data_IF_138995730285
#
_entry.id   IF_138995730285
#
_cell.length_a   1.000
_cell.length_b   1.000
_cell.length_c   1.000
_cell.angle_alpha   90.00
_cell.angle_beta   90.00
_cell.angle_gamma   90.00
#
_symmetry.space_group_name_H-M   'P 1'
#
loop_
_entity.id
_entity.type
_entity.pdbx_description
1 polymer ?
#
# COMPACT_ATOMS: atom_id res chain seq x y z
N UNK A 1 -2.63 -31.36 42.78
CA UNK A 1 -3.04 -31.66 40.98
C UNK A 1 -3.38 -30.36 40.06
N UNK A 2 -1.95 -30.01 39.58
CA UNK A 2 -1.93 -28.55 38.40
C UNK A 2 -2.71 -29.04 37.47
N UNK A 3 -3.60 -28.15 36.93
CA UNK A 3 -4.96 -28.28 36.00
C UNK A 3 -3.87 -27.88 34.89
N UNK A 4 -3.19 -28.12 34.15
CA UNK A 4 -2.54 -26.99 33.12
C UNK A 4 -3.56 -26.64 32.17
N UNK A 5 -3.59 -25.00 32.23
CA UNK A 5 -5.05 -24.48 31.38
C UNK A 5 -4.99 -24.28 30.30
N UNK A 6 -5.52 -25.95 29.63
CA UNK A 6 -5.75 -26.03 28.79
C UNK A 6 -6.22 -24.68 27.34
N UNK A 7 -6.06 -23.89 26.56
CA UNK A 7 -6.18 -23.04 25.69
C UNK A 7 -7.58 -23.60 25.26
N UNK A 8 -9.25 -22.06 25.62
CA UNK A 8 -9.85 -21.92 25.33
C UNK A 8 -10.19 -22.45 24.12
N UNK A 9 -11.36 -23.10 23.56
CA UNK A 9 -11.80 -23.69 21.89
C UNK A 9 -11.76 -22.65 21.28
N UNK A 10 -12.15 -21.31 21.56
CA UNK A 10 -12.62 -20.22 20.68
C UNK A 10 -11.00 -19.30 19.94
N UNK A 11 -10.09 -19.97 21.18
CA UNK A 11 -8.94 -18.92 20.22
C UNK A 11 -8.00 -20.12 19.82
N UNK A 12 -8.91 -20.67 19.14
CA UNK A 12 -8.30 -21.65 17.40
C UNK A 12 -9.20 -20.94 16.98
N UNK A 13 -8.00 -21.04 15.38
CA UNK A 13 -8.45 -20.93 14.31
C UNK A 13 -9.78 -22.08 13.78
N UNK A 14 -10.82 -21.47 13.30
CA UNK A 14 -11.21 -20.56 12.99
C UNK A 14 -11.68 -18.82 13.59
N UNK A 15 -12.30 -19.29 14.59
CA UNK A 15 -13.08 -18.34 15.37
C UNK A 15 -11.73 -17.09 16.39
N UNK A 16 -10.65 -17.41 16.50
CA UNK A 16 -9.49 -16.78 16.74
C UNK A 16 -9.71 -15.20 16.30
N UNK A 17 -10.42 -15.08 15.12
CA UNK A 17 -10.84 -13.84 14.26
C UNK A 17 -11.19 -13.35 15.28
N UNK A 18 -12.75 -13.47 16.01
CA UNK A 18 -13.53 -13.12 16.99
C UNK A 18 -13.18 -12.44 18.41
N UNK A 19 -12.36 -12.94 18.56
CA UNK A 19 -11.04 -12.41 19.37
C UNK A 19 -10.18 -11.57 19.52
N UNK A 20 -9.29 -11.29 18.71
CA UNK A 20 -8.19 -10.87 18.40
C UNK A 20 -8.24 -9.73 17.52
N UNK A 21 -8.68 -8.47 18.40
CA UNK A 21 -9.04 -6.90 17.80
C UNK A 21 -8.11 -6.26 17.01
N UNK A 22 -6.96 -6.21 17.53
CA UNK A 22 -5.27 -5.99 16.67
C UNK A 22 -5.39 -6.55 14.91
N UNK A 23 -6.06 -7.86 15.01
CA UNK A 23 -5.87 -8.47 13.38
C UNK A 23 -6.64 -8.08 12.82
N UNK A 24 -8.12 -7.79 13.34
CA UNK A 24 -9.27 -7.17 12.42
C UNK A 24 -9.02 -6.10 11.85
N UNK A 25 -8.06 -4.89 12.09
CA UNK A 25 -7.84 -3.61 11.96
C UNK A 25 -6.86 -4.11 10.02
N UNK A 26 -6.32 -5.38 10.56
CA UNK A 26 -4.60 -5.63 9.43
C UNK A 26 -5.86 -6.63 8.23
N UNK A 27 -7.18 -6.91 8.82
CA UNK A 27 -7.64 -8.13 7.70
C UNK A 27 -8.89 -7.08 6.77
N UNK A 28 -9.54 -7.50 5.98
CA UNK A 28 -10.37 -6.78 5.28
C UNK A 28 -11.90 -7.16 5.94
N UNK A 29 -12.83 -6.14 6.30
CA UNK A 29 -13.43 -7.00 6.71
C UNK A 29 -14.82 -7.53 6.01
N UNK A 30 -14.62 -7.34 4.74
CA UNK A 30 -15.13 -8.70 3.46
C UNK A 30 -14.77 -9.74 3.20
N UNK A 31 -13.95 -9.73 3.93
CA UNK A 31 -12.75 -11.20 3.73
C UNK A 31 -13.34 -12.37 4.90
N UNK A 32 -14.67 -11.61 6.13
CA UNK A 32 -14.72 -12.29 7.27
C UNK A 32 -16.25 -12.51 6.84
N UNK A 33 -16.47 -14.05 6.50
CA UNK A 33 -17.76 -14.92 7.33
C UNK A 33 -18.41 -14.72 8.02
N UNK A 34 -19.06 -13.83 8.77
CA UNK A 34 -19.50 -13.28 10.29
C UNK A 34 -20.87 -14.66 10.74
N UNK A 35 -21.26 -14.83 9.65
CA UNK A 35 -22.55 -15.78 10.00
C UNK A 35 -21.81 -17.62 9.90
N UNK A 36 -21.13 -17.50 9.14
CA UNK A 36 -20.59 -19.25 9.35
C UNK A 36 -19.22 -19.05 10.73
N UNK A 37 -18.81 -17.97 11.06
CA UNK A 37 -18.06 -18.14 11.94
C UNK A 37 -18.88 -18.44 13.89
N UNK A 38 -19.56 -17.53 13.68
CA UNK A 38 -20.84 -17.66 14.74
C UNK A 38 -22.13 -18.66 14.36
N UNK A 39 -22.26 -19.54 13.65
CA UNK A 39 -23.12 -20.64 13.65
C UNK A 39 -22.02 -22.10 14.22
N UNK A 40 -20.85 -21.90 13.26
CA UNK A 40 -19.91 -22.72 14.04
C UNK A 40 -19.63 -23.09 15.11
N UNK A 41 -18.95 -21.47 15.60
CA UNK A 41 -18.96 -20.70 17.22
C UNK A 41 -19.84 -22.07 18.22
N UNK A 42 -21.73 -21.15 17.93
CA UNK A 42 -22.47 -21.68 18.37
C UNK A 42 -22.76 -23.21 18.89
N UNK A 43 -22.20 -24.15 17.25
CA UNK A 43 -22.35 -25.31 17.60
C UNK A 43 -21.29 -26.19 18.33
N UNK A 44 -19.78 -25.66 17.96
CA UNK A 44 -19.10 -25.95 19.00
C UNK A 44 -19.25 -26.04 20.37
N UNK A 45 -19.62 -24.83 21.12
CA UNK A 45 -20.43 -24.46 22.38
C UNK A 45 -21.15 -25.70 22.78
N UNK A 46 -22.47 -25.74 22.14
CA UNK A 46 -23.58 -26.91 22.05
C UNK A 46 -23.09 -28.09 22.67
N UNK A 47 -21.63 -28.38 21.78
CA UNK A 47 -20.89 -29.79 21.64
C UNK A 47 -20.40 -30.24 23.17
N UNK A 48 -19.35 -28.96 23.53
CA UNK A 48 -18.86 -28.59 24.52
C UNK A 48 -19.71 -28.95 26.06
N UNK A 49 -20.85 -28.42 25.78
CA UNK A 49 -21.89 -28.60 26.36
C UNK A 49 -21.67 -27.55 28.55
N UNK A 50 -20.58 -26.31 27.87
CA UNK A 50 -20.44 -25.28 28.80
C UNK A 50 -20.66 -23.87 27.75
N UNK A 51 -21.52 -23.27 28.42
CA UNK A 51 -21.62 -22.43 27.07
C UNK A 51 -21.29 -20.87 27.66
N UNK A 52 -20.34 -20.84 27.57
CA UNK A 52 -19.66 -19.21 28.53
C UNK A 52 -20.03 -17.90 27.31
N UNK A 53 -21.18 -17.66 28.60
CA UNK A 53 -21.66 -16.45 28.02
C UNK A 53 -20.70 -14.78 28.01
N UNK A 54 -19.39 -15.06 28.69
CA UNK A 54 -18.44 -13.77 28.51
C UNK A 54 -18.08 -14.17 27.41
N UNK A 55 -17.77 -15.34 26.20
CA UNK A 55 -16.95 -15.65 25.64
C UNK A 55 -18.05 -14.86 24.25
N UNK A 56 -19.15 -15.07 24.22
CA UNK A 56 -20.04 -14.94 23.40
C UNK A 56 -20.64 -13.31 23.58
N UNK A 57 -20.20 -13.00 24.38
CA UNK A 57 -20.26 -11.44 24.34
C UNK A 57 -19.39 -10.71 23.75
N UNK A 58 -18.03 -11.22 23.94
CA UNK A 58 -16.90 -10.32 22.78
C UNK A 58 -17.04 -11.10 21.77
N UNK A 59 -17.55 -12.07 21.03
CA UNK A 59 -17.97 -12.68 19.69
C UNK A 59 -18.98 -11.48 19.36
N UNK A 60 -20.15 -11.40 19.94
CA UNK A 60 -20.93 -10.53 19.54
C UNK A 60 -20.68 -9.21 19.50
N UNK A 61 -19.64 -8.48 20.08
CA UNK A 61 -19.12 -6.90 20.11
C UNK A 61 -18.29 -7.07 19.11
N UNK A 62 -16.66 -7.87 18.95
CA UNK A 62 -16.36 -8.17 17.67
C UNK A 62 -17.50 -7.92 16.07
N UNK A 63 -18.43 -9.02 16.41
CA UNK A 63 -19.44 -9.27 15.21
C UNK A 63 -19.86 -7.78 14.84
N UNK A 64 -20.26 -7.11 16.26
CA UNK A 64 -20.89 -5.71 15.62
C UNK A 64 -19.85 -4.75 15.07
N UNK A 65 -18.89 -4.37 16.04
CA UNK A 65 -17.27 -4.16 15.07
C UNK A 65 -17.25 -4.51 13.56
N UNK A 66 -17.49 -5.58 13.47
CA UNK A 66 -17.10 -5.97 12.01
C UNK A 66 -18.01 -5.30 10.75
N UNK A 67 -19.52 -5.87 11.35
CA UNK A 67 -20.46 -4.94 10.77
C UNK A 67 -20.45 -3.18 10.32
N UNK A 68 -19.84 -3.03 11.37
CA UNK A 68 -19.63 -1.06 11.63
C UNK A 68 -18.68 -0.82 10.71
N UNK A 69 -17.58 -1.28 10.76
CA UNK A 69 -16.64 -1.09 9.42
C UNK A 69 -17.18 -1.61 7.83
N UNK A 70 -18.35 -2.49 7.75
CA UNK A 70 -18.02 -2.97 6.18
C UNK A 70 -19.80 -1.77 6.30
N UNK A 71 -20.10 -1.14 6.88
CA UNK A 71 -20.87 -0.21 7.05
C UNK A 71 -20.75 0.80 6.20
N UNK A 72 -19.43 1.48 7.17
CA UNK A 72 -18.70 3.03 6.93
C UNK A 72 -18.10 2.28 5.60
N UNK A 73 -17.46 0.92 4.83
CA UNK A 73 -17.04 1.21 3.73
C UNK A 73 -17.77 1.30 2.99
N UNK A 74 -19.19 0.85 2.87
CA UNK A 74 -20.29 0.98 2.07
C UNK A 74 -20.36 2.33 1.69
N UNK A 75 -20.47 3.22 3.26
CA UNK A 75 -21.24 4.47 2.55
C UNK A 75 -19.72 5.40 2.16
N UNK A 76 -18.50 5.05 2.52
CA UNK A 76 -17.84 6.35 1.81
C UNK A 76 -17.58 5.72 0.17
N UNK A 77 -18.10 4.66 -0.47
CA UNK A 77 -18.68 3.97 -1.43
C UNK A 77 -19.66 5.24 -2.30
N UNK A 78 -20.50 4.97 -1.49
CA UNK A 78 -21.52 6.50 -2.10
C UNK A 78 -21.02 7.85 -1.97
N UNK A 79 -20.35 7.89 -0.88
CA UNK A 79 -20.08 9.73 -1.29
C UNK A 79 -19.07 10.38 -2.72
N UNK A 80 -20.24 11.08 -3.03
CA UNK A 80 -19.50 11.54 -4.65
C UNK A 80 -17.83 11.85 -4.11
N UNK A 81 -17.10 11.83 -5.52
CA UNK A 81 -15.62 12.43 -5.53
C UNK A 81 -15.58 13.68 -5.05
N UNK A 82 -15.09 13.86 -4.42
CA UNK A 82 -14.45 15.12 -4.09
C UNK A 82 -14.42 15.96 -5.12
N UNK A 83 -14.69 16.99 -5.56
CA UNK A 83 -14.83 18.22 -7.07
C UNK A 83 -13.05 17.65 -6.91
N UNK A 84 -12.43 17.80 -8.10
CA UNK A 84 -11.02 18.07 -8.25
C UNK A 84 -10.78 19.74 -8.20
N UNK A 85 -9.89 20.27 -7.65
CA UNK A 85 -9.89 21.32 -7.70
C UNK A 85 -9.80 21.88 -9.46
N UNK A 86 -10.38 23.21 -9.47
CA UNK A 86 -9.96 23.39 -10.77
C UNK A 86 -8.78 23.26 -11.02
N UNK A 87 -8.24 22.86 -12.17
CA UNK A 87 -7.00 22.83 -12.56
C UNK A 87 -7.23 24.39 -13.49
N UNK A 88 -6.35 25.31 -13.06
CA UNK A 88 -6.13 26.36 -13.61
C UNK A 88 -5.88 26.12 -15.13
N UNK A 89 -7.46 26.43 -15.91
CA UNK A 89 -7.25 26.29 -17.45
C UNK A 89 -6.39 27.42 -18.01
N UNK A 90 -5.30 27.27 -18.08
CA UNK A 90 -4.55 27.84 -19.17
C UNK A 90 -4.92 27.64 -20.95
N UNK A 91 -5.66 28.50 -20.78
CA UNK A 91 -6.40 28.18 -22.75
C UNK A 91 -5.08 28.41 -23.09
N UNK A 92 -5.08 27.39 -24.00
CA UNK A 92 -3.76 27.81 -25.39
C UNK A 92 -3.60 28.74 -26.09
N UNK A 93 -2.90 29.25 -26.36
CA UNK A 93 -2.65 30.36 -26.95
C UNK A 93 -3.40 30.72 -28.50
N UNK A 94 -4.28 31.24 -28.02
CA UNK A 94 -5.48 32.02 -29.51
C UNK A 94 -4.63 32.72 -30.43
N UNK A 95 -4.27 31.72 -31.21
CA UNK A 95 -3.59 32.76 -33.17
C UNK A 95 -4.73 33.19 -33.39
N UNK A 96 -4.74 34.43 -33.00
CA UNK A 96 -5.07 36.11 -33.60
C UNK A 96 -5.37 35.22 -35.01
N UNK A 97 -6.49 35.93 -35.87
CA UNK A 97 -6.61 35.67 -37.05
C UNK A 97 -5.81 36.74 -37.96
N UNK A 98 -4.50 36.24 -38.71
CA UNK A 98 -3.86 36.99 -39.37
C UNK A 98 -4.52 37.81 -40.54
N UNK A 99 -4.55 39.51 -40.25
CA UNK A 99 -5.32 40.70 -41.15
C UNK A 99 -3.99 40.81 -42.49
N UNK A 100 -4.13 40.32 -43.11
CA UNK A 100 -3.50 40.45 -44.43
C UNK A 100 -3.81 41.95 -44.73
N UNK A 101 -3.02 42.70 -44.70
CA UNK A 101 -3.12 44.20 -44.70
C UNK A 101 -2.33 43.82 -46.28
N UNK A 102 -2.94 44.51 -47.59
CA UNK A 102 -2.72 43.78 -48.79
C UNK A 102 -1.08 44.58 -49.17
N UNK A 103 -0.61 43.14 -49.16
CA UNK A 103 0.73 43.49 -50.47
C UNK A 103 0.08 42.89 -51.66
N UNK A 104 0.40 43.37 -53.23
CA UNK A 104 -0.14 42.90 -54.22
C UNK A 104 0.14 41.37 -54.28
N UNK A 105 -0.89 40.53 -54.10
CA UNK A 105 -0.02 38.73 -54.07
C UNK A 105 -0.62 38.38 -55.34
N UNK A 106 0.03 37.65 -56.62
CA UNK A 106 -0.70 36.93 -57.59
C UNK A 106 -1.38 35.90 -57.11
N UNK A 107 -2.70 35.68 -58.00
CA UNK A 107 -3.66 34.31 -57.63
C UNK A 107 -3.00 33.26 -57.41
N UNK A 108 -1.68 32.61 -57.83
CA UNK A 108 -1.06 31.36 -57.74
C UNK A 108 -0.07 31.21 -56.41
N UNK A 109 -0.02 32.45 -56.05
CA UNK A 109 0.85 32.30 -54.97
C UNK A 109 -0.09 32.05 -53.86
N UNK A 110 -1.57 32.91 -53.95
CA UNK A 110 -2.63 32.57 -53.18
C UNK A 110 -3.16 31.00 -52.61
N UNK A 111 -3.28 30.55 -54.04
CA UNK A 111 -3.54 28.91 -53.83
C UNK A 111 -2.45 28.00 -53.40
N UNK A 112 -1.32 28.49 -53.60
CA UNK A 112 -0.21 27.92 -53.10
C UNK A 112 -0.07 27.83 -51.63
N UNK A 113 -0.58 28.99 -51.34
CA UNK A 113 -0.69 29.59 -49.46
C UNK A 113 -1.65 28.33 -49.04
N UNK A 114 -2.53 28.39 -49.51
CA UNK A 114 -4.30 28.04 -48.96
C UNK A 114 -4.17 26.26 -49.41
N UNK A 115 -3.36 25.49 -50.02
CA UNK A 115 -2.52 23.78 -50.45
C UNK A 115 -1.90 24.03 -49.34
N UNK A 116 -0.54 24.74 -49.05
CA UNK A 116 -0.10 25.10 -47.33
C UNK A 116 -0.72 24.56 -46.63
N UNK A 117 -1.78 25.00 -46.07
CA UNK A 117 -2.34 25.80 -44.96
C UNK A 117 -3.56 24.61 -44.69
N UNK A 118 -4.03 24.06 -45.59
CA UNK A 118 -4.58 22.33 -45.97
C UNK A 118 -4.26 21.37 -45.85
N UNK A 119 -3.14 21.49 -45.62
CA UNK A 119 -2.28 20.15 -45.58
C UNK A 119 -1.72 20.39 -43.93
N UNK A 120 -1.43 21.32 -43.37
CA UNK A 120 -1.46 21.89 -41.84
C UNK A 120 -2.65 21.63 -41.39
N UNK A 121 -3.78 21.80 -41.49
CA UNK A 121 -4.82 21.44 -40.39
C UNK A 121 -5.25 20.20 -40.48
N UNK A 122 -5.20 19.54 -41.05
CA UNK A 122 -5.43 18.13 -40.94
C UNK A 122 -4.37 17.25 -39.76
N UNK A 123 -3.31 17.95 -39.23
CA UNK A 123 -2.76 17.39 -37.88
C UNK A 123 -3.24 18.12 -36.91
N UNK A 124 -4.28 19.26 -36.75
CA UNK A 124 -4.75 19.52 -35.71
C UNK A 124 -6.22 18.63 -35.16
N UNK A 125 -6.83 18.26 -36.37
CA UNK A 125 -7.69 17.15 -35.69
C UNK A 125 -7.98 16.22 -35.36
N UNK A 126 -7.01 15.71 -35.25
CA UNK A 126 -6.09 14.60 -34.72
C UNK A 126 -6.61 14.46 -33.25
N UNK A 127 -6.05 15.93 -32.39
CA UNK A 127 -5.99 15.70 -30.80
C UNK A 127 -7.34 15.65 -30.41
N UNK A 128 -8.72 15.67 -31.23
CA UNK A 128 -9.94 15.69 -30.82
C UNK A 128 -10.22 14.65 -29.16
N UNK A 129 -9.77 14.89 -28.32
CA UNK A 129 -10.81 14.06 -26.96
C UNK A 129 -10.24 13.14 -27.27
N UNK A 130 -9.06 12.33 -26.11
CA UNK A 130 -9.23 11.72 -25.57
C UNK A 130 -10.21 11.97 -24.17
N UNK A 131 -11.45 11.35 -24.26
CA UNK A 131 -12.36 11.46 -22.74
C UNK A 131 -11.60 11.03 -22.25
N UNK A 132 -10.89 11.33 -20.78
CA UNK A 132 -10.42 10.15 -20.06
C UNK A 132 -12.07 9.78 -19.50
N UNK A 133 -12.12 8.73 -18.71
CA UNK A 133 -13.10 7.73 -18.44
C UNK A 133 -13.30 8.52 -17.05
N UNK A 134 -14.41 8.67 -16.76
CA UNK A 134 -14.72 9.84 -15.50
C UNK A 134 -14.79 9.61 -14.67
N UNK A 135 -14.08 8.12 -14.28
CA UNK A 135 -14.42 7.08 -13.25
C UNK A 135 -12.81 6.86 -12.94
N UNK A 136 -11.87 6.59 -12.14
CA UNK A 136 -10.72 6.20 -12.05
C UNK A 136 -11.19 4.44 -11.45
N UNK A 137 -10.62 3.99 -12.36
CA UNK A 137 -10.77 2.30 -11.96
C UNK A 137 -11.02 1.84 -10.49
N UNK A 138 -11.80 0.62 -9.48
CA UNK A 138 -11.89 0.71 -8.39
C UNK A 138 -11.01 0.37 -8.15
N UNK A 139 -9.67 -0.64 -8.93
CA UNK A 139 -8.28 -0.90 -8.57
C UNK A 139 -7.25 -0.31 -8.14
N UNK A 140 -7.42 1.71 -8.26
CA UNK A 140 -6.59 2.99 -8.10
C UNK A 140 -6.70 3.36 -6.70
N UNK A 141 -7.72 2.83 -5.42
CA UNK A 141 -7.85 4.14 -4.77
C UNK A 141 -7.76 2.58 -3.22
N UNK A 142 -7.65 1.29 -3.32
CA UNK A 142 -7.27 0.02 -2.53
C UNK A 142 -6.35 -0.28 -2.71
N UNK A 143 -5.42 -0.49 -3.26
CA UNK A 143 -4.36 -1.77 -3.19
C UNK A 143 -2.72 -1.04 -3.35
N UNK A 144 -2.65 -0.07 -3.68
CA UNK A 144 -1.21 0.66 -3.44
C UNK A 144 -0.34 0.39 -2.14
N UNK A 145 -0.96 0.51 -1.25
CA UNK A 145 -0.18 0.08 0.31
C UNK A 145 -0.15 -0.38 0.44
N UNK A 146 -1.45 -1.40 0.30
CA UNK A 146 -1.21 -3.00 0.45
C UNK A 146 -0.41 -3.84 -0.03
N UNK A 147 -0.49 -3.68 -1.48
CA UNK A 147 0.45 -3.77 -2.82
C UNK A 147 2.32 -4.26 -1.40
N UNK A 148 2.20 -3.06 -1.60
CA UNK A 148 3.83 -2.24 -0.91
C UNK A 148 3.88 -3.01 0.11
N UNK A 149 2.95 -3.10 1.27
CA UNK A 149 3.25 -3.10 2.75
C UNK A 149 3.68 -4.84 2.59
N UNK A 150 2.84 -5.66 1.86
CA UNK A 150 3.24 -7.18 1.39
C UNK A 150 4.27 -7.60 0.69
N UNK A 151 4.75 -6.72 -0.23
CA UNK A 151 6.05 -6.53 -0.64
C UNK A 151 7.61 -6.41 0.17
N UNK A 152 6.72 -5.39 1.14
CA UNK A 152 7.86 -5.27 1.80
C UNK A 152 7.79 -6.07 3.11
N UNK A 153 7.05 -6.54 3.32
CA UNK A 153 7.03 -7.90 4.06
C UNK A 153 7.98 -9.14 3.92
N UNK A 154 7.54 -9.64 2.44
CA UNK A 154 8.90 -10.19 1.82
C UNK A 154 10.16 -9.99 1.50
N UNK A 155 10.50 -8.46 1.40
CA UNK A 155 11.68 -8.09 1.15
C UNK A 155 12.40 -7.88 2.62
N UNK A 156 11.56 -7.66 3.32
CA UNK A 156 12.34 -8.04 5.24
C UNK A 156 12.33 -9.15 5.13
N UNK A 157 12.10 -10.41 4.56
CA UNK A 157 12.30 -11.63 5.20
C UNK A 157 13.78 -11.80 4.34
N UNK A 158 13.93 -12.23 3.57
CA UNK A 158 14.72 -11.97 2.10
C UNK A 158 15.65 -11.20 2.70
N UNK A 159 16.26 -10.46 2.97
CA UNK A 159 17.05 -9.57 4.01
C UNK A 159 17.29 -10.10 4.95
N UNK A 160 16.49 -10.38 6.08
CA UNK A 160 17.29 -10.89 7.56
C UNK A 160 17.45 -12.16 7.22
N UNK A 161 17.13 -12.98 6.14
CA UNK A 161 17.95 -14.26 5.83
C UNK A 161 19.15 -14.14 4.92
N UNK A 162 19.51 -13.34 4.04
CA UNK A 162 20.71 -12.75 3.59
C UNK A 162 21.71 -12.12 5.09
N UNK A 163 21.42 -11.73 5.59
CA UNK A 163 21.87 -10.75 7.09
C UNK A 163 22.68 -12.21 7.87
N UNK A 164 21.69 -13.02 8.26
CA UNK A 164 21.90 -14.43 9.09
C UNK A 164 22.48 -15.30 8.24
N UNK A 165 22.63 -15.50 7.09
CA UNK A 165 23.41 -16.06 6.70
C UNK A 165 25.26 -15.72 6.59
N UNK A 166 25.39 -14.33 6.12
CA UNK A 166 26.11 -13.37 6.37
C UNK A 166 27.17 -12.97 8.03
N UNK A 167 26.17 -13.53 8.98
CA UNK A 167 26.61 -13.47 10.48
C UNK A 167 27.34 -14.38 11.18
N UNK A 168 27.01 -15.93 10.07
CA UNK A 168 27.40 -16.88 10.77
C UNK A 168 29.12 -17.39 10.66
N UNK A 169 29.53 -15.68 10.07
CA UNK A 169 31.16 -15.92 10.35
C UNK A 169 31.72 -14.27 11.13
N UNK A 170 30.76 -13.68 10.99
CA UNK A 170 31.23 -11.92 11.67
C UNK A 170 29.90 -11.64 12.46
N UNK A 171 30.06 -11.26 13.64
CA UNK A 171 29.19 -10.94 14.82
C UNK A 171 28.15 -9.48 14.44
N UNK A 172 29.08 -8.93 13.61
CA UNK A 172 29.23 -7.62 13.34
C UNK A 172 28.78 -7.52 11.53
N UNK A 173 27.76 -6.84 11.08
CA UNK A 173 28.20 -6.30 9.22
C UNK A 173 28.38 -4.87 9.22
N UNK A 174 29.02 -4.38 8.83
CA UNK A 174 28.97 -3.11 8.11
C UNK A 174 28.37 -2.78 7.10
N UNK A 175 27.43 -1.34 7.11
CA UNK A 175 26.33 -1.15 6.26
C UNK A 175 27.22 -0.98 5.15
N UNK A 176 28.41 -0.16 4.96
CA UNK A 176 29.21 -0.06 3.47
C UNK A 176 29.40 -0.94 2.93
N UNK A 177 29.58 -2.53 3.60
CA UNK A 177 29.81 -3.50 2.60
C UNK A 177 28.46 -4.00 2.24
N UNK A 178 27.23 -3.80 2.61
CA UNK A 178 26.33 -4.29 2.28
C UNK A 178 25.78 -3.28 0.74
N UNK A 179 26.34 -2.03 1.12
CA UNK A 179 25.90 -1.08 -0.18
C UNK A 179 26.69 -1.12 -1.19
N UNK A 180 27.82 -2.14 -1.08
CA UNK A 180 28.86 -1.50 -2.21
C UNK A 180 28.32 -2.36 -3.87
N UNK A 181 28.37 -1.15 -4.32
CA UNK A 181 27.80 -1.78 -6.05
C UNK A 181 26.25 -1.41 -6.07
N UNK A 182 25.48 -0.87 -5.20
CA UNK A 182 23.94 -0.48 -5.05
C UNK A 182 23.72 0.59 -5.79
N UNK A 183 22.61 0.72 -6.43
CA UNK A 183 22.23 2.15 -7.66
C UNK A 183 22.10 2.97 -6.00
N UNK A 184 21.97 4.14 -5.88
CA UNK A 184 21.38 4.97 -5.00
C UNK A 184 19.94 5.17 -4.46
N UNK A 185 18.71 4.54 -4.93
CA UNK A 185 17.36 4.03 -4.87
C UNK A 185 17.66 2.63 -3.58
N UNK A 186 18.45 1.75 -4.72
CA UNK A 186 18.54 0.59 -3.88
C UNK A 186 19.39 1.03 -2.34
N UNK A 187 19.95 1.73 -2.18
CA UNK A 187 20.78 1.95 -0.58
C UNK A 187 19.55 2.72 0.29
N UNK A 188 18.76 3.54 -0.44
CA UNK A 188 17.82 4.32 0.60
C UNK A 188 16.64 2.99 0.60
N UNK A 189 16.27 2.10 -0.38
CA UNK A 189 15.44 0.94 0.04
C UNK A 189 15.93 -0.09 1.17
N UNK A 190 17.41 -0.24 1.16
CA UNK A 190 17.73 -1.20 1.77
C UNK A 190 17.80 -0.62 3.20
N UNK A 191 17.83 0.40 3.51
CA UNK A 191 18.25 1.41 4.84
C UNK A 191 16.87 1.48 5.58
N UNK A 192 15.89 1.79 4.65
CA UNK A 192 14.49 1.80 5.24
C UNK A 192 14.32 0.41 5.62
N UNK A 193 14.43 -0.41 5.05
CA UNK A 193 14.07 -2.29 5.68
C UNK A 193 14.85 -2.36 6.49
N UNK A 194 16.00 -1.98 6.75
CA UNK A 194 17.38 -2.06 8.08
C UNK A 194 16.34 -1.10 9.54
N UNK A 195 15.85 -0.38 9.36
CA UNK A 195 15.08 0.50 10.07
C UNK A 195 14.02 -0.48 10.35
N UNK A 196 12.78 -1.06 9.52
CA UNK A 196 11.86 -1.61 10.13
C UNK A 196 12.11 -3.21 10.79
N UNK A 197 13.29 -3.49 10.32
CA UNK A 197 13.86 -4.55 10.83
C UNK A 197 14.45 -4.22 12.32
N UNK A 198 15.02 -3.04 12.76
CA UNK A 198 15.50 -2.73 13.75
C UNK A 198 14.63 -2.64 15.10
N UNK A 199 13.07 -1.71 13.95
CA UNK A 199 11.79 -1.64 15.02
C UNK A 199 11.36 -2.85 15.65
N UNK A 200 11.29 -3.85 14.59
CA UNK A 200 11.15 -5.06 15.21
C UNK A 200 11.71 -6.08 16.44
N UNK A 201 12.86 -4.99 16.51
CA UNK A 201 13.49 -6.08 17.24
C UNK A 201 14.49 -6.76 16.95
N UNK A 202 14.40 -7.45 15.64
CA UNK A 202 15.60 -8.29 14.95
C UNK A 202 17.02 -8.41 15.11
N UNK A 203 17.69 -6.44 14.81
CA UNK A 203 18.41 -6.22 14.30
C UNK A 203 18.97 -5.11 15.52
N UNK A 204 20.59 -4.80 15.43
CA UNK A 204 20.42 -3.57 16.29
C UNK A 204 21.19 -3.09 15.73
N UNK A 205 21.47 -1.22 15.41
CA UNK A 205 21.59 -0.45 14.41
C UNK A 205 22.49 0.46 15.69
N UNK A 206 23.55 0.41 15.45
CA UNK A 206 25.19 1.54 15.99
C UNK A 206 25.55 1.96 14.63
N UNK A 207 25.74 3.52 15.48
CA UNK A 207 26.23 4.63 14.26
C UNK A 207 27.67 4.77 15.16
N UNK A 208 28.77 5.22 14.60
CA UNK A 208 30.09 5.59 15.53
C UNK A 208 30.24 7.16 14.86
N UNK A 209 29.90 7.63 15.50
CA UNK A 209 30.08 9.91 15.44
C UNK A 209 31.73 9.53 14.68
N UNK A 210 32.66 9.22 15.13
CA UNK A 210 34.07 9.54 14.26
C UNK A 210 34.19 8.86 12.65
N UNK A 211 32.97 8.03 12.65
CA UNK A 211 33.33 7.55 10.99
C UNK A 211 31.93 7.09 10.33
N UNK A 212 31.04 8.14 10.41
CA UNK A 212 29.77 7.91 10.04
C UNK A 212 29.22 6.54 9.66
N UNK A 213 29.57 5.56 10.49
CA UNK A 213 29.71 4.15 9.54
C UNK A 213 28.49 3.46 10.64
N UNK A 214 27.59 2.69 9.87
CA UNK A 214 26.32 1.92 10.35
C UNK A 214 27.19 0.57 10.83
N UNK A 215 27.05 0.40 11.80
CA UNK A 215 27.31 -1.38 11.92
C UNK A 215 25.87 -1.75 12.50
N UNK A 216 25.84 -2.95 11.95
CA UNK A 216 24.49 -3.66 12.26
C UNK A 216 24.90 -5.28 13.05
N UNK A 217 24.47 -5.45 14.12
CA UNK A 217 24.50 -6.73 14.64
C UNK A 217 22.88 -7.18 14.97
N UNK A 218 23.17 -8.51 14.34
CA UNK A 218 21.70 -9.51 14.25
C UNK A 218 22.00 -10.14 15.86
N UNK A 219 21.12 -9.78 16.28
CA UNK A 219 20.74 -10.08 17.87
C UNK A 219 19.91 -11.39 17.94
N UNK A 220 20.47 -12.75 18.30
CA UNK A 220 19.99 -13.52 19.23
C UNK A 220 20.91 -13.61 20.49
N UNK A 221 21.81 -12.56 21.16
CA UNK A 221 22.49 -11.76 21.92
C UNK A 221 22.36 -11.01 22.27
N UNK A 222 21.49 -10.58 23.89
CA UNK A 222 21.80 -8.86 24.69
C UNK A 222 23.18 -8.90 24.57
N UNK A 223 23.95 -7.91 24.18
CA UNK A 223 25.15 -7.47 24.70
C UNK A 223 25.02 -6.82 25.91
N UNK A 224 25.57 -7.49 26.90
CA UNK A 224 26.00 -6.90 28.07
C UNK A 224 26.61 -5.99 28.64
N UNK A 225 26.37 -4.86 29.23
CA UNK A 225 26.57 -3.82 29.86
C UNK A 225 27.19 -4.42 31.00
#
# INVERSE_FOLDING_TARGET
MSTALKKPFYLRPPWNILFEFHKLEKLTPWNINIAYLLTTFLEEMEKTGQIDFRASGVALDSSALIYLMKSKLLLKLEEPPKPKPPKEFLPPPLFLPLRYELTSTTIKNLLEVLDEVLKGEKLIHSERRIIEPVLPPPSDILPQLDRYLMEIEIQMEKLYFSLKQRVKGAGIIEFSTLVKGLERLEVIRTFILLLFLANNGKIDLWQDEESEEIYIAVGEQPCKQ
#
